data_IF_038753639799
#
_entry.id   IF_038753639799
#
_cell.length_a   1.000
_cell.length_b   1.000
_cell.length_c   1.000
_cell.angle_alpha   90.00
_cell.angle_beta   90.00
_cell.angle_gamma   90.00
#
_symmetry.space_group_name_H-M   'P 1'
#
loop_
_entity.id
_entity.type
_entity.pdbx_description
1 polymer ?
#
# COMPACT_ATOMS: atom_id res chain seq x y z
N UNK A 1 -22.55 14.07 -12.24
CA UNK A 1 -22.79 12.69 -12.26
C UNK A 1 -22.36 11.67 -10.90
N UNK A 2 -20.73 12.19 -10.69
CA UNK A 2 -20.13 11.51 -9.31
C UNK A 2 -20.64 11.91 -8.79
N UNK A 3 -21.21 13.10 -8.14
CA UNK A 3 -21.39 13.75 -6.74
C UNK A 3 -22.86 13.06 -6.53
N UNK A 4 -23.82 12.28 -7.29
CA UNK A 4 -24.68 11.51 -7.23
C UNK A 4 -24.47 10.15 -6.77
N UNK A 5 -23.62 9.30 -7.28
CA UNK A 5 -22.77 8.20 -7.01
C UNK A 5 -22.36 7.92 -5.39
N UNK A 6 -21.86 9.46 -5.18
CA UNK A 6 -20.99 9.60 -3.76
C UNK A 6 -22.13 9.50 -2.76
N UNK A 7 -22.87 10.53 -3.16
CA UNK A 7 -24.29 10.72 -2.33
C UNK A 7 -25.17 9.61 -1.82
N UNK A 8 -25.16 8.59 -2.78
CA UNK A 8 -25.81 7.58 -2.50
C UNK A 8 -24.97 6.54 -1.63
N UNK A 9 -23.76 6.43 -1.77
CA UNK A 9 -23.20 5.80 -0.91
C UNK A 9 -22.88 6.47 0.32
N UNK A 10 -22.62 7.58 0.42
CA UNK A 10 -22.52 7.95 2.12
C UNK A 10 -24.06 7.88 2.89
N UNK A 11 -25.50 7.58 2.11
CA UNK A 11 -26.58 7.42 2.49
C UNK A 11 -27.00 6.08 3.31
N UNK A 12 -26.19 5.15 2.47
CA UNK A 12 -26.29 3.68 2.59
C UNK A 12 -25.06 2.87 3.25
N UNK A 13 -23.75 3.79 3.43
CA UNK A 13 -22.83 3.05 4.34
C UNK A 13 -22.71 4.46 5.31
N UNK A 14 -22.29 3.92 6.62
CA UNK A 14 -21.77 4.51 7.78
C UNK A 14 -20.10 5.20 7.66
N UNK A 15 -20.00 5.60 6.36
CA UNK A 15 -18.70 6.43 5.84
C UNK A 15 -18.46 7.95 6.71
N UNK A 16 -17.46 7.78 7.32
CA UNK A 16 -16.97 8.90 7.71
C UNK A 16 -16.28 10.10 6.70
N UNK A 17 -16.73 11.38 6.85
CA UNK A 17 -16.13 12.27 6.16
C UNK A 17 -14.81 12.91 6.63
N UNK A 18 -14.18 12.30 7.60
CA UNK A 18 -12.71 12.77 7.69
C UNK A 18 -11.97 12.39 6.94
N UNK A 19 -11.43 11.00 6.42
CA UNK A 19 -11.05 10.59 5.08
C UNK A 19 -11.26 11.27 4.00
N UNK A 20 -12.12 12.25 3.68
CA UNK A 20 -12.07 12.25 2.58
C UNK A 20 -11.37 13.99 2.82
N UNK A 21 -11.45 14.58 3.60
CA UNK A 21 -11.15 15.82 4.16
C UNK A 21 -9.46 15.97 4.02
N UNK A 22 -9.39 14.49 4.77
CA UNK A 22 -7.89 14.28 4.65
C UNK A 22 -7.60 14.07 3.64
N UNK A 23 -7.63 13.06 2.67
CA UNK A 23 -7.62 12.79 1.26
C UNK A 23 -7.56 13.96 0.44
N UNK A 24 -8.87 15.40 0.04
CA UNK A 24 -7.98 16.64 -0.03
C UNK A 24 -7.09 17.22 0.30
N UNK A 25 -6.70 17.09 1.89
CA UNK A 25 -5.32 17.90 2.41
C UNK A 25 -4.28 17.02 1.58
N UNK A 26 -4.40 16.12 1.17
CA UNK A 26 -2.89 14.88 0.96
C UNK A 26 -2.61 15.94 -0.75
N UNK A 27 -4.04 15.75 -0.96
CA UNK A 27 -3.82 16.29 -2.80
C UNK A 27 -3.63 18.21 -2.20
N UNK A 28 -3.61 18.56 -1.76
CA UNK A 28 -3.10 20.40 -1.67
C UNK A 28 -1.56 20.18 -1.75
N UNK A 29 -1.23 19.34 -0.46
CA UNK A 29 0.12 19.33 -0.22
C UNK A 29 1.61 18.91 -1.70
N UNK A 30 0.83 17.55 -2.39
CA UNK A 30 1.22 17.25 -3.33
C UNK A 30 1.15 18.31 -4.21
N UNK A 31 0.65 19.35 -4.46
CA UNK A 31 0.50 20.28 -5.70
C UNK A 31 1.86 21.09 -4.96
N UNK A 32 2.37 21.33 -3.62
CA UNK A 32 3.73 22.13 -3.44
C UNK A 32 4.95 21.53 -3.10
N UNK A 33 4.72 20.06 -2.00
CA UNK A 33 5.79 19.32 -1.62
C UNK A 33 6.39 18.36 -2.69
N UNK A 34 7.42 18.73 -3.11
CA UNK A 34 8.08 17.57 -3.98
C UNK A 34 9.72 16.88 -3.47
N UNK A 35 9.79 16.60 -2.18
CA UNK A 35 11.03 15.98 -1.36
C UNK A 35 9.96 15.61 0.35
N UNK A 36 10.48 14.58 1.02
CA UNK A 36 10.31 14.09 1.85
C UNK A 36 11.63 14.02 2.64
N UNK A 37 12.08 14.55 4.06
CA UNK A 37 13.00 14.50 4.72
C UNK A 37 13.15 13.13 5.56
N UNK A 38 12.22 12.64 6.23
CA UNK A 38 12.14 11.58 6.89
C UNK A 38 11.24 10.44 6.38
N UNK A 39 11.02 8.84 6.66
CA UNK A 39 9.98 7.68 6.83
C UNK A 39 8.70 8.51 6.88
N UNK A 40 8.65 9.49 8.30
CA UNK A 40 7.30 9.74 8.95
C UNK A 40 6.66 10.68 7.65
N UNK A 41 6.98 11.92 7.35
CA UNK A 41 6.69 12.22 6.42
C UNK A 41 6.09 12.16 5.34
N UNK A 42 7.09 10.93 4.32
CA UNK A 42 6.27 9.74 3.52
C UNK A 42 5.19 9.06 3.77
N UNK A 43 5.21 8.31 4.84
CA UNK A 43 4.38 8.15 5.70
C UNK A 43 2.74 8.58 5.87
N UNK A 44 2.68 10.56 5.85
CA UNK A 44 1.97 10.62 6.19
C UNK A 44 1.21 10.86 4.70
N UNK A 45 2.31 11.29 3.73
CA UNK A 45 1.81 11.14 2.40
C UNK A 45 0.94 10.59 1.64
N UNK A 46 1.56 9.25 2.32
CA UNK A 46 0.46 7.84 2.05
C UNK A 46 -0.45 7.38 2.32
N UNK A 47 -0.22 8.13 4.01
CA UNK A 47 -2.20 7.97 5.16
C UNK A 47 -2.98 8.99 3.85
N UNK A 48 -2.20 10.34 3.55
CA UNK A 48 -3.65 10.78 2.78
C UNK A 48 -4.23 10.73 1.44
N UNK A 49 -3.06 10.28 0.85
CA UNK A 49 -3.54 10.10 -0.39
C UNK A 49 -3.76 8.57 -0.92
N UNK A 50 -3.89 7.47 0.03
CA UNK A 50 -4.05 6.14 -0.67
C UNK A 50 -4.37 5.70 1.37
N UNK A 51 -3.86 5.83 2.22
CA UNK A 51 -4.82 5.44 3.50
C UNK A 51 -5.93 5.84 3.65
N UNK A 52 -6.42 6.75 3.65
CA UNK A 52 -7.68 7.55 3.71
C UNK A 52 -8.56 6.78 2.63
N UNK A 53 -8.01 6.44 1.67
CA UNK A 53 -8.83 5.04 0.51
C UNK A 53 -9.31 4.33 1.19
N UNK A 54 -7.83 3.41 1.86
CA UNK A 54 -8.46 1.95 2.82
C UNK A 54 -9.74 2.44 3.75
N UNK A 55 -9.92 3.89 4.68
CA UNK A 55 -10.30 3.83 5.78
C UNK A 55 -12.13 4.07 5.30
N UNK A 56 -12.08 4.98 3.68
CA UNK A 56 -13.68 5.45 3.01
C UNK A 56 -13.87 3.46 2.60
N UNK A 57 -13.19 2.85 2.38
CA UNK A 57 -13.92 1.33 1.91
C UNK A 57 -14.42 0.44 2.68
N UNK A 58 -13.79 0.82 4.08
CA UNK A 58 -14.71 -0.35 4.86
C UNK A 58 -15.79 -0.32 5.56
N UNK A 59 -16.22 0.80 5.27
CA UNK A 59 -18.15 0.79 5.49
C UNK A 59 -18.28 -0.04 4.40
N UNK A 60 -18.02 0.43 3.55
CA UNK A 60 -18.31 0.05 2.39
C UNK A 60 -18.32 -1.27 2.23
N UNK A 61 -16.99 -1.97 2.58
CA UNK A 61 -16.57 -3.67 2.04
C UNK A 61 -16.90 -4.42 3.17
N UNK A 62 -17.86 -3.75 4.45
CA UNK A 62 -18.59 -4.85 5.22
C UNK A 62 -17.61 -5.62 6.66
N UNK A 63 -17.33 -5.64 7.73
CA UNK A 63 -16.80 -6.54 8.53
C UNK A 63 -17.51 -7.66 8.60
N UNK A 64 -17.30 -8.88 8.58
CA UNK A 64 -18.19 -9.95 8.62
C UNK A 64 -18.59 -9.91 10.15
N UNK A 65 -20.30 -10.76 10.23
CA UNK A 65 -20.92 -10.55 11.37
C UNK A 65 -20.28 -11.24 12.07
N UNK A 66 -19.42 -12.84 11.85
CA UNK A 66 -18.57 -13.65 13.00
C UNK A 66 -16.96 -13.09 13.03
N UNK A 67 -16.77 -11.94 12.69
CA UNK A 67 -15.30 -11.44 13.11
C UNK A 67 -15.01 -11.88 14.74
N UNK A 68 -14.05 -12.01 15.07
CA UNK A 68 -13.52 -11.70 16.64
C UNK A 68 -12.37 -10.27 16.30
N UNK A 69 -12.24 -9.59 15.28
CA UNK A 69 -11.03 -8.40 15.20
C UNK A 69 -11.98 -7.24 15.48
N UNK A 70 -11.66 -6.00 16.65
CA UNK A 70 -12.13 -5.15 16.80
C UNK A 70 -12.29 -4.12 15.31
N UNK A 71 -13.30 -3.19 15.39
CA UNK A 71 -13.62 -2.65 14.31
C UNK A 71 -12.16 -1.75 13.84
N UNK A 72 -11.45 -1.19 15.06
CA UNK A 72 -10.29 -0.02 14.74
C UNK A 72 -9.30 -1.36 14.31
N UNK A 73 -9.22 -2.50 14.65
CA UNK A 73 -8.00 -3.07 13.78
C UNK A 73 -8.14 -3.50 12.79
N UNK A 74 -9.59 -3.60 11.91
CA UNK A 74 -9.92 -3.59 10.68
C UNK A 74 -9.22 -2.85 10.26
N UNK A 75 -9.76 -1.44 10.61
CA UNK A 75 -9.74 -0.24 9.83
C UNK A 75 -8.23 -0.04 9.62
N UNK A 76 -7.31 -0.30 10.68
CA UNK A 76 -5.52 -0.15 10.63
C UNK A 76 -5.04 -1.12 9.59
N UNK A 77 -5.52 -2.16 9.43
CA UNK A 77 -5.11 -3.04 8.26
C UNK A 77 -5.72 -2.50 7.12
N UNK A 78 -6.54 -2.06 6.91
CA UNK A 78 -7.12 -1.36 5.78
C UNK A 78 -6.17 0.19 5.28
N UNK A 79 -5.94 0.78 6.43
CA UNK A 79 -5.13 1.69 5.75
C UNK A 79 -3.46 1.26 6.13
N UNK A 80 -3.54 0.22 6.16
CA UNK A 80 -1.61 -0.50 6.43
C UNK A 80 -1.95 -1.21 5.01
N UNK A 81 -3.01 -1.39 4.30
CA UNK A 81 -3.48 -1.57 2.71
C UNK A 81 -2.85 -1.06 1.64
N UNK A 82 -3.31 0.77 1.99
CA UNK A 82 -3.13 1.89 1.31
C UNK A 82 -1.92 2.64 1.45
N UNK A 83 -1.47 2.39 2.65
CA UNK A 83 0.07 2.61 2.96
C UNK A 83 1.14 1.53 2.00
N UNK A 84 0.58 0.47 2.16
CA UNK A 84 1.60 -0.44 1.38
C UNK A 84 1.17 -0.78 -0.43
N UNK A 85 0.43 -0.17 -0.92
CA UNK A 85 -0.09 0.50 -2.41
C UNK A 85 0.15 1.53 -2.73
N UNK A 86 0.69 2.51 -1.95
CA UNK A 86 1.34 3.75 -2.06
C UNK A 86 2.95 3.69 -2.42
N UNK A 87 3.24 3.10 -0.97
CA UNK A 87 4.55 2.67 -1.20
C UNK A 87 5.68 1.92 -2.22
N UNK A 88 4.47 0.84 -2.74
CA UNK A 88 4.78 0.06 -4.09
C UNK A 88 4.65 1.53 -5.10
N UNK A 89 3.70 1.92 -5.53
CA UNK A 89 3.66 3.31 -6.42
C UNK A 89 4.97 3.72 -6.30
N UNK A 90 5.09 4.43 -5.53
CA UNK A 90 6.88 5.14 -5.40
C UNK A 90 7.56 4.52 -5.71
N UNK A 91 8.03 3.10 -4.94
CA UNK A 91 8.83 2.11 -5.69
C UNK A 91 8.72 1.95 -7.39
N UNK A 92 7.57 1.57 -7.91
CA UNK A 92 7.75 1.54 -9.17
C UNK A 92 8.06 2.59 -10.43
N UNK A 93 7.56 3.26 -9.75
CA UNK A 93 7.75 4.81 -10.57
C UNK A 93 8.93 5.65 -10.44
N UNK A 94 9.91 4.88 -9.50
CA UNK A 94 11.30 6.36 -8.88
C UNK A 94 11.49 7.41 -10.06
N UNK A 95 12.08 6.39 -11.81
CA UNK A 95 12.09 6.95 -12.90
C UNK A 95 11.17 8.03 -13.21
N UNK A 96 10.22 7.85 -13.08
CA UNK A 96 9.08 8.64 -13.71
C UNK A 96 8.22 9.77 -13.21
N UNK A 97 8.90 9.83 -11.24
CA UNK A 97 8.57 10.97 -10.63
C UNK A 97 9.65 11.61 -10.88
N UNK A 98 11.18 11.34 -10.94
CA UNK A 98 12.05 11.85 -11.13
C UNK A 98 12.34 12.87 -12.31
N UNK A 99 11.69 12.76 -13.25
CA UNK A 99 11.46 13.18 -14.55
C UNK A 99 10.59 14.41 -14.61
N UNK A 100 9.67 14.23 -13.38
CA UNK A 100 8.79 15.46 -13.11
C UNK A 100 9.05 16.28 -11.92
N UNK A 101 10.31 16.15 -11.15
CA UNK A 101 11.57 17.06 -10.93
C UNK A 101 10.84 16.43 -9.46
N UNK A 102 9.74 15.43 -9.13
CA UNK A 102 9.73 14.56 -7.78
C UNK A 102 10.46 13.65 -7.02
N UNK A 103 10.33 13.65 -6.13
CA UNK A 103 11.39 12.51 -5.10
C UNK A 103 10.59 11.95 -3.99
N UNK A 104 9.80 11.24 -4.09
CA UNK A 104 9.61 10.73 -2.52
C UNK A 104 10.01 9.80 -1.85
N UNK A 105 11.03 9.37 -2.15
CA UNK A 105 12.04 8.60 -1.19
C UNK A 105 12.67 9.29 0.27
N UNK A 106 12.49 8.87 1.28
CA UNK A 106 13.20 9.65 2.14
C UNK A 106 14.69 9.87 2.15
N UNK A 107 14.73 11.51 2.28
CA UNK A 107 16.41 11.72 2.03
C UNK A 107 17.59 11.23 3.40
N UNK A 108 16.93 11.25 4.73
CA UNK A 108 17.75 10.51 5.83
C UNK A 108 18.34 9.03 5.41
N UNK A 109 17.09 8.44 4.88
CA UNK A 109 17.42 7.26 4.18
C UNK A 109 18.52 6.82 3.11
N UNK A 110 17.82 8.10 2.34
CA UNK A 110 18.94 7.55 1.35
C UNK A 110 20.52 7.70 1.40
N UNK A 111 20.41 9.37 2.24
CA UNK A 111 21.83 9.43 2.79
C UNK A 111 22.39 8.21 3.59
N UNK A 112 21.65 7.66 4.52
CA UNK A 112 22.05 6.20 5.00
C UNK A 112 23.03 5.25 4.29
N UNK A 113 22.35 5.23 2.88
CA UNK A 113 23.16 4.40 1.48
C UNK A 113 24.04 4.61 0.79
N UNK A 114 24.67 6.70 1.35
CA UNK A 114 25.49 7.44 0.31
C UNK A 114 24.80 7.57 -0.55
N UNK A 115 23.77 7.92 -0.73
CA UNK A 115 22.74 8.32 -1.91
C UNK A 115 21.97 9.98 -1.86
N UNK A 116 21.78 10.63 -2.90
CA UNK A 116 21.49 11.85 -2.84
C UNK A 116 20.62 12.12 -4.09
N UNK A 117 19.99 13.48 -4.10
CA UNK A 117 19.33 13.37 -5.06
C UNK A 117 20.24 13.49 -6.78
N UNK A 118 20.95 13.61 -6.94
CA UNK A 118 21.91 13.83 -7.96
C UNK A 118 22.16 12.38 -8.35
N UNK A 119 21.89 11.11 -7.33
CA UNK A 119 22.03 9.56 -7.87
C UNK A 119 20.97 9.38 -8.18
N UNK A 120 19.56 9.82 -7.81
CA UNK A 120 18.48 9.60 -8.09
C UNK A 120 18.22 10.21 -9.15
N UNK A 121 18.44 11.05 -10.02
CA UNK A 121 18.62 12.19 -11.17
C UNK A 121 19.55 11.42 -12.39
N UNK A 122 20.25 11.10 -11.97
CA UNK A 122 21.57 10.24 -13.15
C UNK A 122 20.49 9.32 -13.28
N UNK A 123 19.69 8.37 -12.47
CA UNK A 123 18.80 7.22 -12.78
C UNK A 123 20.01 5.89 -13.27
N UNK A 124 21.33 5.84 -12.07
CA UNK A 124 22.19 4.88 -12.86
C UNK A 124 21.69 3.41 -11.27
N UNK A 125 21.24 2.55 -11.82
CA UNK A 125 21.15 1.39 -10.81
C UNK A 125 22.97 1.00 -10.22
N UNK A 126 22.76 1.33 -8.80
CA UNK A 126 24.21 0.66 -8.56
C UNK A 126 23.95 0.26 -7.20
N UNK A 127 25.20 -0.36 -6.30
CA UNK A 127 24.62 -1.96 -5.39
C UNK A 127 24.61 -1.28 -4.01
N UNK A 128 24.58 0.35 -3.72
CA UNK A 128 24.27 1.28 -3.08
C UNK A 128 22.42 1.30 -3.28
N UNK A 129 22.29 1.94 -4.52
CA UNK A 129 20.66 1.76 -4.74
C UNK A 129 20.12 0.12 -4.97
N UNK A 130 20.42 -0.22 -4.79
CA UNK A 130 20.16 -2.17 -4.89
C UNK A 130 19.87 -2.11 -3.56
N UNK A 131 20.23 -2.10 -2.35
CA UNK A 131 20.69 -2.23 -1.31
C UNK A 131 19.52 -0.81 -0.24
N UNK A 132 19.56 0.16 -0.81
CA UNK A 132 18.51 0.88 -0.27
C UNK A 132 17.12 0.30 -0.84
N UNK A 133 16.65 -0.04 -2.18
CA UNK A 133 15.33 -0.41 -2.57
C UNK A 133 14.96 -1.98 -1.73
N UNK A 134 16.06 -2.99 -1.52
CA UNK A 134 15.42 -4.04 -0.73
C UNK A 134 15.03 -2.97 0.57
N UNK A 135 15.45 -2.59 1.83
CA UNK A 135 15.24 -2.24 2.69
C UNK A 135 13.68 -1.25 2.33
N UNK A 136 13.37 -0.88 1.20
CA UNK A 136 11.91 -0.15 1.16
C UNK A 136 10.98 -1.00 0.69
N UNK A 137 11.38 -2.43 0.02
CA UNK A 137 10.56 -3.49 -0.50
C UNK A 137 10.09 -3.67 0.43
N UNK A 138 11.10 -4.67 1.60
CA UNK A 138 10.92 -5.28 2.48
C UNK A 138 9.96 -4.10 3.82
N UNK A 139 10.27 -3.25 3.98
CA UNK A 139 8.85 -2.04 4.63
C UNK A 139 7.56 -2.27 3.72
N UNK A 140 8.25 -1.94 2.40
CA UNK A 140 6.28 -1.84 2.16
C UNK A 140 6.35 -3.68 1.91
N UNK A 141 6.56 -4.76 2.17
CA UNK A 141 5.84 -5.80 2.41
C UNK A 141 5.28 -6.16 4.07
N UNK A 142 6.37 -5.33 4.64
CA UNK A 142 5.51 -5.52 6.20
C UNK A 142 4.03 -4.72 6.61
N UNK A 143 3.64 -4.02 5.88
CA UNK A 143 2.72 -3.42 5.35
C UNK A 143 1.50 -4.38 4.90
N UNK A 144 2.21 -4.84 3.78
CA UNK A 144 1.14 -5.78 3.15
C UNK A 144 0.50 -6.82 4.33
N UNK A 145 1.89 -7.17 5.03
CA UNK A 145 1.86 -8.65 5.92
C UNK A 145 0.68 -7.75 7.63
N UNK A 146 0.58 -6.82 7.59
CA UNK A 146 -0.41 -6.39 8.27
C UNK A 146 -1.14 -6.07 7.68
N UNK A 147 -1.88 -5.52 6.86
CA UNK A 147 -3.36 -5.85 5.84
C UNK A 147 -3.81 -6.58 6.00
N UNK A 148 -2.97 -8.09 5.63
CA UNK A 148 -3.62 -9.58 5.25
C UNK A 148 -4.40 -9.37 6.37
N UNK A 149 -4.01 -9.40 7.86
CA UNK A 149 -4.91 -10.05 9.36
C UNK A 149 -5.97 -9.05 8.86
N UNK A 150 -6.72 -8.08 8.28
CA UNK A 150 -7.66 -7.76 8.08
C UNK A 150 -8.64 -8.01 6.99
N UNK A 151 -7.93 -8.04 5.56
CA UNK A 151 -8.50 -8.77 4.66
C UNK A 151 -9.67 -10.05 5.47
N UNK A 152 -9.02 -11.01 6.11
CA UNK A 152 -9.93 -12.33 6.40
C UNK A 152 -11.07 -11.91 6.86
N UNK A 153 -11.23 -10.17 7.68
CA UNK A 153 -12.10 -10.34 8.73
C UNK A 153 -13.02 -9.49 8.05
N UNK A 154 -13.23 -9.22 6.71
CA UNK A 154 -14.02 -8.17 5.62
C UNK A 154 -14.93 -9.18 5.57
N UNK A 155 -16.54 -8.55 5.04
CA UNK A 155 -17.80 -9.70 4.70
C UNK A 155 -17.14 -10.34 3.32
N UNK A 156 -18.20 -11.46 3.48
CA UNK A 156 -17.55 -12.81 2.71
C UNK A 156 -17.24 -12.02 0.87
N UNK A 157 -17.81 -11.37 0.60
CA UNK A 157 -18.23 -10.52 -1.03
C UNK A 157 -17.25 -9.89 -1.25
N UNK A 158 -16.56 -9.52 -0.64
CA UNK A 158 -15.27 -7.96 -0.79
C UNK A 158 -14.11 -9.40 -0.27
N UNK A 159 -13.48 -10.27 0.11
CA UNK A 159 -12.36 -10.87 0.91
C UNK A 159 -11.95 -11.20 -0.61
N UNK A 160 -12.77 -11.71 -1.43
CA UNK A 160 -11.39 -12.31 -3.22
C UNK A 160 -11.29 -10.89 -3.83
N UNK A 161 -11.83 -9.39 -4.33
CA UNK A 161 -11.72 -8.52 -4.93
C UNK A 161 -10.52 -8.23 -3.84
N UNK A 162 -10.61 -8.33 -2.58
CA UNK A 162 -9.13 -7.39 -1.65
C UNK A 162 -7.96 -8.29 -1.56
N UNK A 163 -8.00 -9.51 -1.63
CA UNK A 163 -6.86 -10.30 -2.15
C UNK A 163 -6.29 -10.71 -2.68
N UNK A 164 -7.48 -10.27 -4.10
CA UNK A 164 -6.98 -10.36 -5.80
C UNK A 164 -6.02 -8.80 -5.59
N UNK A 165 -6.47 -7.55 -5.06
CA UNK A 165 -5.91 -6.50 -4.91
C UNK A 165 -4.55 -6.50 -4.67
N UNK A 166 -5.09 -7.01 -3.03
CA UNK A 166 -3.54 -7.27 -2.02
C UNK A 166 -2.42 -8.18 -3.32
N UNK A 167 -2.55 -9.40 -3.53
CA UNK A 167 -1.59 -10.34 -4.26
C UNK A 167 -1.08 -9.89 -5.51
N UNK A 168 -2.03 -8.68 -6.32
CA UNK A 168 -1.60 -8.32 -7.46
C UNK A 168 -0.72 -7.02 -6.86
N UNK A 169 -0.69 -6.18 -6.25
CA UNK A 169 0.30 -5.51 -5.83
C UNK A 169 1.40 -5.70 -5.17
N UNK A 170 1.61 -6.51 -3.98
CA UNK A 170 2.71 -7.29 -3.74
C UNK A 170 3.25 -7.70 -4.46
N UNK A 171 3.02 -8.57 -5.67
CA UNK A 171 3.91 -8.82 -7.08
C UNK A 171 4.61 -7.97 -8.45
N UNK A 172 4.08 -6.91 -7.71
CA UNK A 172 5.12 -5.86 -8.01
C UNK A 172 6.28 -5.55 -7.68
N UNK A 173 6.22 -5.17 -6.41
CA UNK A 173 7.69 -5.46 -5.95
C UNK A 173 8.50 -6.71 -5.56
N UNK A 174 7.86 -7.69 -6.10
CA UNK A 174 9.14 -8.97 -6.81
C UNK A 174 9.37 -8.65 -8.41
N UNK A 175 8.43 -7.78 -9.35
CA UNK A 175 8.60 -7.48 -10.52
C UNK A 175 10.10 -6.28 -10.63
N UNK A 176 10.20 -6.00 -9.76
CA UNK A 176 11.00 -4.44 -9.22
C UNK A 176 12.42 -5.63 -8.92
N UNK A 177 12.44 -6.29 -7.95
CA UNK A 177 13.30 -7.28 -7.83
C UNK A 177 14.06 -8.06 -8.94
N UNK A 178 12.80 -8.54 -9.74
CA UNK A 178 12.93 -9.39 -11.03
C UNK A 178 13.96 -8.55 -12.08
N UNK A 179 13.68 -7.04 -12.10
CA UNK A 179 14.19 -6.19 -12.88
C UNK A 179 15.25 -6.02 -12.54
N UNK A 180 16.57 -5.61 -11.48
CA UNK A 180 17.06 -5.59 -10.61
C UNK A 180 17.63 -4.48 -9.87
N UNK A 181 15.99 -4.32 -9.69
CA UNK A 181 15.56 -2.77 -8.79
C UNK A 181 15.90 -1.56 -9.93
N UNK A 182 16.05 -1.55 -11.41
CA UNK A 182 16.26 -0.99 -12.47
C UNK A 182 14.47 -0.05 -12.59
N UNK A 183 14.18 0.32 -11.63
CA UNK A 183 12.54 1.49 -11.47
C UNK A 183 13.12 2.89 -12.21
N UNK A 184 14.20 3.41 -12.27
CA UNK A 184 14.58 4.26 -13.11
C UNK A 184 13.99 4.31 -14.54
N UNK A 185 14.20 3.30 -14.99
CA UNK A 185 14.10 2.85 -16.61
C UNK A 185 13.01 2.25 -16.88
N UNK A 186 12.72 1.01 -16.25
CA UNK A 186 12.11 0.24 -16.40
C UNK A 186 10.92 0.20 -15.39
N UNK A 187 9.17 0.46 -15.73
CA UNK A 187 8.46 0.16 -14.81
C UNK A 187 7.98 -0.99 -14.78
N UNK A 188 7.83 -1.89 -13.59
CA UNK A 188 8.02 -2.96 -13.07
C UNK A 188 5.99 -2.95 -13.27
N UNK A 189 5.55 -4.56 -13.88
CA UNK A 189 4.04 -4.84 -14.03
C UNK A 189 4.13 -6.29 -14.03
N UNK A 190 3.15 -6.55 -13.16
CA UNK A 190 2.40 -7.84 -13.23
C UNK A 190 1.96 -8.21 -14.93
N UNK A 191 2.34 -8.81 -15.17
CA UNK A 191 1.82 -9.45 -16.62
C UNK A 191 0.52 -10.18 -16.50
N UNK A 192 -0.41 -10.38 -17.70
CA UNK A 192 -1.52 -11.29 -17.70
C UNK A 192 -1.79 -12.37 -17.42
N UNK A 193 -0.41 -13.15 -17.49
CA UNK A 193 -0.80 -14.88 -16.99
C UNK A 193 -0.32 -14.70 -15.98
N UNK A 194 0.54 -13.87 -15.10
CA UNK A 194 0.38 -13.97 -13.65
C UNK A 194 -0.34 -13.45 -13.22
N UNK A 195 -1.35 -12.47 -13.58
CA UNK A 195 -2.84 -11.85 -12.98
C UNK A 195 -3.61 -13.35 -13.02
N UNK A 196 -3.43 -13.58 -13.86
CA UNK A 196 -4.56 -14.76 -14.35
C UNK A 196 -4.57 -16.32 -12.91
N UNK A 197 -3.16 -16.30 -12.67
CA UNK A 197 -2.33 -17.37 -12.03
C UNK A 197 -2.85 -16.72 -10.36
N UNK A 198 -2.71 -15.50 -10.35
CA UNK A 198 -3.24 -15.03 -8.81
C UNK A 198 -4.65 -14.91 -8.21
N UNK A 199 -6.01 -15.45 -9.30
CA UNK A 199 -7.07 -15.27 -9.18
C UNK A 199 -7.59 -16.65 -8.30
N UNK A 200 -7.25 -17.57 -9.13
CA UNK A 200 -7.25 -18.63 -8.21
C UNK A 200 -6.75 -19.27 -6.58
N UNK A 201 -5.56 -18.29 -6.23
CA UNK A 201 -5.37 -18.57 -5.17
C UNK A 201 -5.70 -16.82 -3.93
N UNK A 202 -6.32 -16.15 -4.59
CA UNK A 202 -6.94 -14.82 -3.81
C UNK A 202 -8.39 -15.82 -3.99
N UNK A 203 -8.77 -16.40 -4.21
CA UNK A 203 -10.17 -16.62 -4.23
C UNK A 203 -9.58 -18.05 -3.26
N UNK A 204 -9.07 -19.09 -2.95
CA UNK A 204 -8.70 -19.50 -1.90
C UNK A 204 -8.43 -19.61 -0.39
N UNK A 205 -7.36 -18.13 -0.53
CA UNK A 205 -7.24 -16.95 0.94
C UNK A 205 -9.12 -16.68 0.89
N UNK A 206 -9.55 -16.16 -0.04
CA UNK A 206 -11.32 -15.25 0.54
C UNK A 206 -11.74 -16.60 0.71
N UNK A 207 -11.44 -17.89 0.95
CA UNK A 207 -12.31 -18.79 1.80
C UNK A 207 -12.00 -19.06 3.02
N UNK A 208 -10.79 -18.79 3.26
CA UNK A 208 -10.68 -19.04 5.12
C UNK A 208 -11.00 -18.29 5.92
N UNK A 209 -12.03 -18.71 6.73
CA UNK A 209 -12.97 -17.76 7.90
C UNK A 209 -11.89 -17.53 9.03
N UNK A 210 -12.68 -15.92 9.30
CA UNK A 210 -12.05 -15.07 10.87
C UNK A 210 -11.71 -16.50 12.02
N UNK A 211 -12.64 -17.30 12.30
CA UNK A 211 -12.52 -18.19 12.94
C UNK A 211 -11.51 -19.25 12.91
N UNK A 212 -10.99 -19.39 12.00
CA UNK A 212 -9.49 -20.24 11.86
C UNK A 212 -7.99 -19.85 12.40
N UNK A 213 -8.03 -18.65 12.20
CA UNK A 213 -6.65 -17.51 12.12
C UNK A 213 -5.99 -17.78 13.82
N UNK A 214 -5.08 -18.80 13.75
CA UNK A 214 -4.45 -19.12 15.01
C UNK A 214 -3.75 -17.96 16.16
N UNK A 215 -4.26 -17.05 16.99
CA UNK A 215 -3.84 -16.69 17.75
C UNK A 215 -2.05 -16.86 18.02
N UNK A 216 -1.22 -16.46 17.22
CA UNK A 216 0.09 -16.67 17.27
C UNK A 216 0.61 -15.80 18.79
N UNK A 217 0.19 -16.27 19.78
CA UNK A 217 0.81 -15.94 21.14
C UNK A 217 2.71 -16.05 20.73
N UNK A 218 2.72 -14.93 21.12
CA UNK A 218 4.41 -14.86 21.41
C UNK A 218 4.92 -15.21 22.25
N UNK A 219 5.66 -16.36 22.27
CA UNK A 219 6.46 -16.28 23.57
C UNK A 219 7.34 -15.36 23.74
N UNK A 220 6.95 -14.37 25.02
CA UNK A 220 8.02 -14.07 25.83
C UNK A 220 8.96 -15.25 26.02
N UNK A 221 10.52 -14.60 25.61
CA UNK A 221 11.78 -15.15 26.21
C UNK A 221 12.54 -14.22 27.29
N UNK A 222 12.19 -14.59 28.19
CA UNK A 222 12.94 -14.68 30.00
C UNK A 222 14.56 -14.30 29.41
#
# INVERSE_FOLDING_TARGET
MLDAALADTVRKFPVDIQPFRDMIEGMRTDLVKSRYETFDELYLYCYYVAGTVGLMSVPVMGIAPQSKATTESVYNAALALGIANQLTNILRDVGEDARRGRIYLPRDELAQFGLCEDDIFAGIVTDKWRAFMKDQIKRARMFFDEAEKGVVELDKDSRWPVWASLILYRQILDSIEVNDYDNFTKRAYVGKFKKLLSLPVAYGRALVHPSQTPVLAKKAHS
#
